data_IF_635922809230
#
_entry.id   IF_635922809230
#
_cell.length_a   1.000
_cell.length_b   1.000
_cell.length_c   1.000
_cell.angle_alpha   90.00
_cell.angle_beta   90.00
_cell.angle_gamma   90.00
#
_symmetry.space_group_name_H-M   'P 1'
#
loop_
_entity.id
_entity.type
_entity.pdbx_description
1 polymer ?
#
# COMPACT_ATOMS: atom_id res chain seq x y z
N UNK A 1 -23.87 -9.55 11.21
CA UNK A 1 -22.33 -9.14 10.90
C UNK A 1 -21.64 -8.65 11.32
N UNK A 2 -20.84 -8.62 12.22
CA UNK A 2 -20.09 -8.10 13.32
C UNK A 2 -19.03 -7.80 12.73
N UNK A 3 -18.69 -6.31 12.20
CA UNK A 3 -17.13 -5.97 11.07
C UNK A 3 -16.17 -6.24 12.19
N UNK A 4 -15.39 -6.97 12.31
CA UNK A 4 -14.15 -6.84 12.95
C UNK A 4 -13.56 -5.95 13.02
N UNK A 5 -13.49 -5.07 13.70
CA UNK A 5 -12.74 -3.39 14.25
C UNK A 5 -11.35 -3.51 13.32
N UNK A 6 -10.33 -4.67 12.90
CA UNK A 6 -9.17 -5.06 12.62
C UNK A 6 -9.55 -4.98 11.82
N UNK A 7 -10.65 -5.34 10.53
CA UNK A 7 -10.70 -5.48 8.96
C UNK A 7 -11.14 -4.18 8.45
N UNK A 8 -11.72 -3.09 9.76
CA UNK A 8 -12.06 -2.14 9.55
C UNK A 8 -10.84 -1.47 8.89
N UNK A 9 -10.05 -1.61 10.28
CA UNK A 9 -8.52 -0.29 10.13
C UNK A 9 -7.71 -0.90 9.57
N UNK A 10 -7.75 -2.09 8.50
CA UNK A 10 -6.74 -2.83 7.31
C UNK A 10 -7.43 -2.05 6.10
N UNK A 11 -8.73 -1.95 6.19
CA UNK A 11 -9.01 -1.53 4.85
C UNK A 11 -8.92 0.24 4.61
N UNK A 12 -9.02 0.94 6.54
CA UNK A 12 -9.08 2.60 6.27
C UNK A 12 -7.33 2.67 5.89
N UNK A 13 -6.57 1.82 6.18
CA UNK A 13 -4.79 2.53 6.59
C UNK A 13 -4.88 2.17 4.40
N UNK A 14 -5.43 0.70 4.06
CA UNK A 14 -4.77 0.51 2.52
C UNK A 14 -5.59 1.95 1.71
N UNK A 15 -6.84 2.30 1.96
CA UNK A 15 -7.46 3.61 1.56
C UNK A 15 -6.59 5.15 1.69
N UNK A 16 -5.97 4.96 3.17
CA UNK A 16 -5.25 6.01 3.33
C UNK A 16 -3.65 6.01 2.26
N UNK A 17 -3.17 5.07 2.42
CA UNK A 17 -1.76 4.56 1.27
C UNK A 17 -2.41 4.54 0.17
N UNK A 18 -3.57 4.42 -0.51
CA UNK A 18 -4.35 4.21 -1.70
C UNK A 18 -4.14 5.87 -1.98
N UNK A 19 -4.55 7.10 -1.45
CA UNK A 19 -4.74 8.24 -1.19
C UNK A 19 -3.29 8.89 -1.43
N UNK A 20 -2.43 8.05 -0.39
CA UNK A 20 -0.69 8.68 -0.57
C UNK A 20 -0.29 8.52 -2.12
N UNK A 21 -0.86 7.47 -2.62
CA UNK A 21 -0.16 7.76 -3.83
C UNK A 21 -0.87 8.19 -5.22
N UNK A 22 -2.33 8.88 -4.80
CA UNK A 22 -2.99 9.94 -5.63
C UNK A 22 -2.11 11.46 -5.18
N UNK A 23 -2.14 11.73 -3.94
CA UNK A 23 -1.47 12.70 -3.97
C UNK A 23 0.46 12.82 -4.30
N UNK A 24 0.93 11.38 -4.24
CA UNK A 24 2.64 11.71 -4.79
C UNK A 24 2.23 11.64 -6.53
N UNK A 25 1.28 11.31 -7.03
CA UNK A 25 0.96 11.25 -8.79
C UNK A 25 0.48 12.70 -9.26
N UNK A 26 -0.01 13.17 -8.07
CA UNK A 26 -0.46 14.89 -8.35
C UNK A 26 0.71 15.60 -8.27
N UNK A 27 1.66 15.40 -7.60
CA UNK A 27 2.87 15.85 -6.85
C UNK A 27 3.92 15.85 -8.33
N UNK A 28 4.02 14.25 -9.15
CA UNK A 28 4.91 14.06 -10.17
C UNK A 28 4.30 14.83 -11.39
N UNK A 29 2.89 15.10 -11.68
CA UNK A 29 2.38 15.93 -12.97
C UNK A 29 2.76 17.19 -12.39
N UNK A 30 3.12 17.77 -11.09
CA UNK A 30 3.19 18.99 -10.84
C UNK A 30 4.92 19.46 -11.55
N UNK A 31 5.79 18.10 -10.95
CA UNK A 31 7.03 18.62 -11.58
C UNK A 31 7.29 18.41 -12.51
N UNK A 32 6.66 17.43 -13.38
CA UNK A 32 6.61 17.25 -14.62
C UNK A 32 6.30 19.12 -15.42
N UNK A 33 5.18 19.15 -14.96
CA UNK A 33 4.85 20.83 -15.52
C UNK A 33 5.62 21.83 -15.06
N UNK A 34 6.25 21.76 -14.52
CA UNK A 34 7.17 22.91 -13.69
C UNK A 34 8.84 22.86 -14.75
N UNK A 35 9.12 21.67 -15.30
CA UNK A 35 10.30 21.35 -15.92
C UNK A 35 10.79 20.85 -15.08
N UNK A 36 10.84 20.56 -13.49
CA UNK A 36 11.88 19.81 -12.99
C UNK A 36 11.92 18.54 -13.05
N UNK A 37 12.25 17.93 -13.71
CA UNK A 37 12.32 16.63 -14.38
C UNK A 37 13.41 16.47 -15.23
N UNK A 38 14.57 15.60 -14.98
CA UNK A 38 15.49 15.36 -15.72
C UNK A 38 15.23 14.41 -16.88
N UNK A 39 14.36 13.66 -16.83
CA UNK A 39 14.09 12.86 -17.99
C UNK A 39 12.72 12.85 -17.84
N UNK A 40 11.66 12.91 -18.99
CA UNK A 40 10.33 13.10 -18.93
C UNK A 40 9.49 11.59 -19.12
N UNK A 41 10.26 10.91 -19.78
CA UNK A 41 10.13 9.55 -20.10
C UNK A 41 10.01 8.33 -19.10
N UNK A 42 11.34 8.41 -17.99
CA UNK A 42 10.77 7.95 -16.42
C UNK A 42 10.04 8.42 -16.10
N UNK A 43 9.91 9.85 -15.75
CA UNK A 43 8.78 10.46 -15.01
C UNK A 43 7.64 9.90 -15.17
N UNK A 44 7.28 10.06 -16.66
CA UNK A 44 5.68 9.26 -17.21
C UNK A 44 5.78 8.01 -16.67
N UNK A 45 6.59 7.17 -16.67
CA UNK A 45 6.79 5.87 -16.53
C UNK A 45 6.20 5.50 -15.13
N UNK A 46 7.35 6.16 -14.47
CA UNK A 46 6.85 6.40 -12.92
C UNK A 46 5.27 6.84 -12.11
N UNK A 47 4.87 7.70 -13.41
CA UNK A 47 3.61 8.43 -12.90
C UNK A 47 2.68 7.16 -12.90
N UNK A 48 2.65 6.42 -14.15
CA UNK A 48 1.73 5.87 -14.75
C UNK A 48 1.71 4.49 -13.58
N UNK A 49 3.21 3.71 -13.14
CA UNK A 49 3.63 2.63 -12.31
C UNK A 49 2.51 3.72 -10.63
N UNK A 50 2.87 4.55 -10.45
CA UNK A 50 1.87 5.03 -9.10
C UNK A 50 0.85 5.03 -9.12
N UNK A 51 -0.12 5.52 -10.11
CA UNK A 51 -1.45 5.55 -10.80
C UNK A 51 -2.20 3.58 -10.80
N UNK A 52 -1.05 2.84 -11.05
CA UNK A 52 -1.51 1.24 -10.96
C UNK A 52 -1.61 1.03 -9.78
N UNK A 53 -0.64 1.55 -8.96
CA UNK A 53 -0.12 1.09 -7.35
C UNK A 53 -1.61 2.05 -6.53
N UNK A 54 -2.19 3.18 -6.89
CA UNK A 54 -2.99 3.75 -6.31
C UNK A 54 -4.43 3.19 -6.39
N UNK A 55 -4.49 2.78 -7.38
CA UNK A 55 -5.86 1.41 -8.31
C UNK A 55 -5.88 0.34 -7.41
N UNK A 56 -4.76 -0.37 -7.26
CA UNK A 56 -4.39 -1.76 -6.52
C UNK A 56 -5.03 -1.29 -5.09
N UNK A 57 -4.34 -0.65 -4.38
CA UNK A 57 -4.56 -1.01 -2.94
C UNK A 57 -5.80 -0.24 -2.51
N UNK A 58 -6.87 0.73 -2.91
CA UNK A 58 -8.24 1.50 -3.82
C UNK A 58 -9.16 -0.05 -3.62
N UNK A 59 -8.49 -0.92 -4.51
CA UNK A 59 -9.10 -2.13 -5.44
C UNK A 59 -9.04 -2.95 -3.77
N UNK A 60 -7.90 -3.27 -3.28
CA UNK A 60 -7.91 -4.11 -1.98
C UNK A 60 -8.49 -3.58 -0.81
N UNK A 61 -8.54 -2.08 -0.50
CA UNK A 61 -9.43 -1.14 0.33
C UNK A 61 -10.57 -1.82 0.20
N UNK A 62 -11.26 -1.72 -0.74
CA UNK A 62 -12.58 -2.09 -1.08
C UNK A 62 -12.54 -4.06 -0.85
N UNK A 63 -11.87 -4.03 -1.41
CA UNK A 63 -12.04 -5.94 -1.36
C UNK A 63 -11.87 -6.71 0.19
N UNK A 64 -11.15 -6.39 1.03
CA UNK A 64 -10.49 -6.61 2.25
C UNK A 64 -12.02 -6.30 2.92
N UNK A 65 -12.47 -5.76 3.09
CA UNK A 65 -14.20 -5.72 3.93
C UNK A 65 -15.04 -6.72 3.66
N UNK A 66 -14.90 -6.87 2.48
CA UNK A 66 -15.82 -8.22 1.70
C UNK A 66 -15.38 -9.56 1.55
N UNK A 67 -14.68 -9.60 2.48
CA UNK A 67 -14.15 -10.93 2.41
C UNK A 67 -13.29 -11.58 1.44
N UNK A 68 -12.56 -10.95 0.48
CA UNK A 68 -12.25 -11.21 -0.65
C UNK A 68 -10.42 -11.88 -0.02
N UNK A 69 -9.98 -12.81 -0.90
CA UNK A 69 -9.01 -13.72 -0.42
C UNK A 69 -7.77 -12.71 -1.04
N UNK A 70 -7.98 -12.60 -2.15
CA UNK A 70 -7.54 -11.73 -3.41
C UNK A 70 -7.40 -10.11 -2.78
N UNK A 71 -8.41 -9.85 -2.15
CA UNK A 71 -7.42 -8.08 -1.10
C UNK A 71 -6.89 -8.28 -0.12
N UNK A 72 -6.38 -9.51 0.45
CA UNK A 72 -5.58 -9.71 1.69
C UNK A 72 -4.31 -10.14 1.23
N UNK A 73 -3.89 -11.48 -0.16
CA UNK A 73 -2.91 -11.27 -0.58
C UNK A 73 -2.33 -10.34 -1.10
N UNK A 74 -3.66 -10.14 -1.67
CA UNK A 74 -2.70 -8.57 -2.46
C UNK A 74 -2.33 -7.63 -1.54
N UNK A 75 -2.81 -7.10 -0.54
CA UNK A 75 -2.36 -5.84 -0.06
C UNK A 75 -1.19 -6.43 0.58
N UNK A 76 -1.31 -7.82 1.34
CA UNK A 76 0.27 -8.38 2.00
C UNK A 76 1.60 -7.74 0.87
N UNK A 77 1.41 -8.18 -0.42
CA UNK A 77 2.28 -8.23 -1.22
C UNK A 77 2.97 -6.72 -1.71
N UNK A 78 1.64 -6.01 -1.46
CA UNK A 78 2.15 -4.41 -1.67
C UNK A 78 2.33 -3.26 -0.43
N UNK A 79 2.26 -4.57 0.82
CA UNK A 79 3.08 -3.82 1.81
C UNK A 79 4.74 -4.52 1.85
N UNK A 80 4.87 -5.26 1.47
CA UNK A 80 6.13 -5.80 1.31
C UNK A 80 6.83 -4.89 0.26
N UNK A 81 6.11 -5.02 -1.24
CA UNK A 81 7.24 -3.86 -2.07
C UNK A 81 7.02 -2.53 -1.95
N UNK A 82 6.19 -1.78 -0.75
CA UNK A 82 6.22 -0.65 0.01
C UNK A 82 7.41 -0.08 1.03
N UNK A 83 7.53 -1.73 1.59
CA UNK A 83 8.45 -2.03 2.50
C UNK A 83 10.40 -1.70 1.94
N UNK A 84 9.93 -2.70 0.48
CA UNK A 84 11.39 -2.68 -0.32
C UNK A 84 11.43 -1.31 -0.58
N UNK A 85 10.29 -0.33 -1.07
CA UNK A 85 10.38 0.96 -1.84
C UNK A 85 11.40 1.67 -0.54
N UNK A 86 10.95 1.29 0.84
CA UNK A 86 11.43 2.52 1.95
C UNK A 86 12.71 1.70 2.42
N UNK A 87 13.09 0.74 2.04
CA UNK A 87 14.72 0.09 2.47
C UNK A 87 15.34 0.88 1.21
N UNK A 88 15.06 0.58 0.02
CA UNK A 88 15.75 1.45 -1.47
C UNK A 88 15.79 3.04 -1.14
N UNK A 89 15.10 3.50 -0.46
CA UNK A 89 14.88 5.12 -0.22
C UNK A 89 15.96 5.32 1.08
N UNK A 90 16.28 4.43 2.47
CA UNK A 90 17.31 4.80 3.11
C UNK A 90 18.70 4.03 2.76
N UNK A 91 18.86 3.31 1.68
CA UNK A 91 19.71 2.44 1.38
C UNK A 91 20.73 3.10 -0.23
N UNK A 92 19.74 3.93 -1.31
CA UNK A 92 19.88 4.09 -2.38
C UNK A 92 21.15 5.06 -2.29
N UNK A 93 21.39 5.79 -3.68
CA UNK A 93 22.45 6.71 -4.26
C UNK A 93 21.86 8.09 -3.41
N UNK A 94 20.71 8.46 -3.37
CA UNK A 94 19.86 9.62 -2.91
C UNK A 94 19.09 9.05 -1.63
N UNK A 95 19.85 8.22 -0.53
CA UNK A 95 19.63 7.70 0.81
C UNK A 95 18.81 9.09 1.33
N UNK A 96 17.48 9.03 2.46
CA UNK A 96 17.03 9.82 2.43
C UNK A 96 16.60 9.45 3.90
N UNK A 97 17.02 8.96 5.29
CA UNK A 97 16.34 7.63 6.11
C UNK A 97 14.92 8.09 6.49
N UNK A 98 14.55 9.75 6.86
CA UNK A 98 13.94 10.35 7.22
C UNK A 98 12.69 9.71 6.39
N UNK A 99 12.78 10.15 4.75
CA UNK A 99 11.82 9.54 4.11
C UNK A 99 11.11 8.05 4.04
N UNK A 100 12.40 7.41 4.12
CA UNK A 100 12.25 5.97 4.44
C UNK A 100 11.26 5.34 5.39
N UNK A 101 11.90 6.14 6.65
CA UNK A 101 10.80 5.95 8.13
C UNK A 101 9.22 6.28 7.65
N UNK A 102 9.32 7.53 6.79
CA UNK A 102 8.03 7.41 6.54
C UNK A 102 6.91 6.98 5.30
N UNK A 103 7.81 6.41 5.10
CA UNK A 103 7.38 5.27 3.79
C UNK A 103 6.78 4.23 4.63
N UNK A 104 7.37 3.44 5.66
CA UNK A 104 8.32 1.99 6.19
C UNK A 104 6.77 2.21 7.28
N UNK A 105 7.24 3.49 7.94
CA UNK A 105 5.39 3.06 9.40
C UNK A 105 4.22 3.03 8.68
N UNK A 106 4.09 3.52 8.39
CA UNK A 106 2.52 3.00 7.47
C UNK A 106 2.20 1.65 7.00
N UNK A 107 3.30 1.40 6.00
CA UNK A 107 3.34 -0.21 5.27
C UNK A 107 3.63 -0.87 6.16
N UNK A 108 4.22 -1.07 7.13
CA UNK A 108 4.59 -1.82 8.68
C UNK A 108 3.12 -1.78 9.13
N UNK A 109 2.92 -0.77 9.53
CA UNK A 109 1.41 -1.19 10.37
C UNK A 109 -0.03 -1.31 9.52
N UNK A 110 0.03 -1.33 8.55
CA UNK A 110 -0.97 -2.11 7.13
C UNK A 110 -0.53 -3.43 6.95
N UNK A 111 0.58 -3.84 7.12
CA UNK A 111 1.02 -5.16 7.16
C UNK A 111 0.59 -6.14 7.99
N UNK A 112 0.85 -5.32 9.74
CA UNK A 112 0.30 -6.35 10.72
C UNK A 112 -1.01 -6.50 10.54
N UNK A 113 -1.79 -5.76 10.18
CA UNK A 113 -3.27 -5.03 10.35
C UNK A 113 -3.64 -6.03 9.44
N UNK A 114 -3.47 -6.33 7.91
CA UNK A 114 -3.74 -7.64 7.47
C UNK A 114 -3.34 -8.85 7.19
N UNK A 115 -1.83 -8.93 7.72
CA UNK A 115 -1.49 -10.75 8.30
C UNK A 115 -3.00 -11.14 9.52
N UNK A 116 -3.10 -9.96 10.82
CA UNK A 116 -3.84 -10.35 11.73
C UNK A 116 -5.04 -10.97 10.90
N UNK A 117 -6.02 -10.14 10.07
CA UNK A 117 -7.16 -10.08 9.45
C UNK A 117 -7.20 -11.88 8.87
N UNK A 118 -6.09 -11.90 8.12
CA UNK A 118 -5.84 -13.58 7.03
C UNK A 118 -5.55 -14.47 8.22
N UNK A 119 -4.76 -14.32 9.53
CA UNK A 119 -4.56 -15.26 10.23
C UNK A 119 -6.07 -15.97 11.22
N UNK A 120 -6.99 -14.79 11.31
CA UNK A 120 -8.03 -14.83 12.01
C UNK A 120 -9.29 -15.43 11.16
N UNK A 121 -9.05 -15.61 9.83
CA UNK A 121 -10.06 -16.07 8.64
C UNK A 121 -9.26 -17.62 8.58
N UNK A 122 -8.40 -17.57 9.03
CA UNK A 122 -7.76 -19.08 8.75
C UNK A 122 -8.44 -19.98 9.86
N UNK A 123 -8.04 -19.22 11.26
CA UNK A 123 -8.63 -20.41 12.05
C UNK A 123 -9.96 -20.67 12.52
N UNK A 124 -10.85 -19.98 11.89
CA UNK A 124 -12.58 -19.74 11.61
C UNK A 124 -12.60 -21.00 10.85
N UNK A 125 -11.56 -21.34 10.07
CA UNK A 125 -12.26 -22.33 9.13
C UNK A 125 -11.66 -23.67 9.62
N UNK A 126 -10.23 -23.58 10.77
CA UNK A 126 -10.67 -24.83 11.17
C UNK A 126 -11.79 -25.14 12.17
N UNK A 127 -11.95 -24.43 12.79
CA UNK A 127 -13.03 -24.43 14.00
C UNK A 127 -14.07 -25.44 13.59
N UNK A 128 -14.49 -24.96 12.40
CA UNK A 128 -15.53 -25.59 11.48
C UNK A 128 -15.65 -26.84 10.71
N UNK A 129 -14.57 -26.89 10.50
CA UNK A 129 -14.20 -28.68 10.29
C UNK A 129 -13.82 -29.42 10.83
N UNK A 130 -14.49 -29.35 12.53
CA UNK A 130 -14.18 -29.71 13.59
C UNK A 130 -15.44 -30.32 14.21
#
# INVERSE_FOLDING_TARGET
>A
MHKDGITRTAATLLALEAFGLVMLTAWQVIAMLSGDTEAITTAIALAVLTVIGAFALAAFAVAVPRGASWGRSGGIVAQLLILAVALGAATGEFAHPLVAVGIALPALVTFIALVLVAWRAGRGRDAASL
#
